data_IF_775381056532
#
_entry.id   IF_775381056532
#
_cell.length_a   1.000
_cell.length_b   1.000
_cell.length_c   1.000
_cell.angle_alpha   90.00
_cell.angle_beta   90.00
_cell.angle_gamma   90.00
#
_symmetry.space_group_name_H-M   'P 1'
#
loop_
_entity.id
_entity.type
_entity.pdbx_description
1 polymer ?
#
# COMPACT_ATOMS: atom_id res chain seq x y z
N UNK A 1 38.27 -34.48 3.28
CA UNK A 1 37.48 -35.03 2.18
C UNK A 1 36.20 -34.47 1.63
N UNK A 2 35.94 -33.21 1.08
CA UNK A 2 36.72 -33.01 -0.28
C UNK A 2 36.13 -34.44 -1.47
N UNK A 3 34.80 -34.16 -1.56
CA UNK A 3 34.31 -34.51 -3.27
C UNK A 3 32.95 -33.80 -3.40
N UNK A 4 32.30 -33.21 -4.46
CA UNK A 4 32.51 -33.10 -5.59
C UNK A 4 31.38 -34.11 -6.66
N UNK A 5 30.21 -33.38 -7.03
CA UNK A 5 29.77 -33.70 -8.09
C UNK A 5 28.60 -33.00 -7.98
N UNK A 6 27.84 -32.10 -9.35
CA UNK A 6 28.75 -31.73 -11.13
C UNK A 6 27.85 -31.10 -11.53
N UNK A 7 28.45 -29.93 -12.45
CA UNK A 7 27.97 -28.92 -13.17
C UNK A 7 27.89 -29.92 -14.58
N UNK A 8 27.16 -29.73 -15.98
CA UNK A 8 26.94 -30.15 -17.32
C UNK A 8 26.45 -29.26 -18.05
N UNK A 9 27.19 -28.42 -19.02
CA UNK A 9 26.90 -27.96 -20.11
C UNK A 9 26.88 -28.09 -21.48
N UNK A 10 25.90 -27.52 -22.24
CA UNK A 10 26.02 -27.95 -23.81
C UNK A 10 25.14 -26.71 -24.46
N UNK A 11 25.76 -25.50 -25.01
CA UNK A 11 25.46 -25.69 -26.59
C UNK A 11 24.37 -25.87 -26.85
N UNK A 12 23.74 -25.56 -28.25
CA UNK A 12 24.10 -24.42 -29.47
C UNK A 12 22.97 -23.76 -30.41
N UNK A 13 23.02 -23.04 -31.07
CA UNK A 13 24.00 -22.22 -31.39
C UNK A 13 23.24 -20.86 -32.34
N UNK A 14 23.88 -20.03 -33.08
CA UNK A 14 22.98 -18.76 -33.76
C UNK A 14 21.96 -17.87 -33.42
N UNK A 15 21.88 -16.65 -33.50
CA UNK A 15 22.31 -15.68 -33.91
C UNK A 15 21.54 -14.62 -35.32
N UNK A 16 21.22 -13.65 -35.53
CA UNK A 16 20.82 -12.58 -36.16
C UNK A 16 20.89 -11.18 -35.44
N UNK A 17 20.86 -10.14 -36.92
CA UNK A 17 21.76 -8.69 -36.36
C UNK A 17 20.70 -7.60 -36.82
N UNK A 18 20.24 -6.72 -35.99
CA UNK A 18 19.72 -5.66 -36.50
C UNK A 18 19.90 -4.33 -35.76
N UNK A 19 20.13 -3.13 -36.20
CA UNK A 19 20.42 -2.03 -35.60
C UNK A 19 19.50 -0.86 -35.24
N UNK A 20 19.64 0.19 -34.36
CA UNK A 20 18.48 1.37 -33.99
C UNK A 20 18.72 2.44 -35.02
N UNK A 21 17.73 3.21 -34.95
CA UNK A 21 17.86 4.35 -35.73
C UNK A 21 17.35 5.66 -35.32
N UNK A 22 18.09 6.96 -35.36
CA UNK A 22 17.20 7.54 -34.23
C UNK A 22 16.21 8.54 -34.66
N UNK A 23 15.13 9.16 -34.30
CA UNK A 23 14.47 9.82 -33.88
C UNK A 23 14.08 11.56 -33.28
N UNK A 24 14.68 12.28 -33.68
CA UNK A 24 15.10 13.45 -32.61
C UNK A 24 13.58 14.21 -33.77
N UNK A 25 12.93 14.68 -33.00
CA UNK A 25 12.12 16.26 -33.20
C UNK A 25 11.60 16.75 -31.77
N UNK A 26 11.17 17.74 -32.33
CA UNK A 26 10.90 19.16 -31.08
C UNK A 26 10.10 19.81 -31.19
N UNK A 27 9.47 19.88 -29.50
CA UNK A 27 8.39 20.60 -28.98
C UNK A 27 7.84 22.07 -29.80
N UNK A 28 6.61 21.95 -30.23
CA UNK A 28 6.02 23.76 -30.72
C UNK A 28 5.15 24.21 -29.43
N UNK A 29 5.17 25.03 -29.04
CA UNK A 29 4.78 26.04 -27.89
C UNK A 29 3.66 26.78 -29.14
N UNK A 30 2.46 26.73 -28.44
CA UNK A 30 1.54 27.47 -29.30
C UNK A 30 0.64 28.07 -28.64
N UNK A 31 1.04 29.53 -28.14
CA UNK A 31 0.19 30.70 -27.13
C UNK A 31 -1.17 31.44 -27.81
N UNK A 32 -2.75 30.91 -27.68
CA UNK A 32 -3.70 31.32 -27.99
C UNK A 32 -3.88 32.68 -26.93
N UNK A 33 -4.31 33.63 -27.18
CA UNK A 33 -4.70 34.83 -26.38
C UNK A 33 -6.44 35.12 -26.78
N UNK A 34 -7.30 35.59 -25.60
CA UNK A 34 -8.26 36.26 -25.35
C UNK A 34 -9.28 36.52 -26.49
N UNK A 35 -10.19 36.31 -26.51
CA UNK A 35 -11.75 36.57 -27.33
C UNK A 35 -12.82 35.93 -26.53
N UNK A 36 -13.73 37.03 -25.64
CA UNK A 36 -15.06 36.23 -25.70
C UNK A 36 -15.70 37.31 -24.70
N UNK A 37 -16.68 38.47 -24.94
CA UNK A 37 -17.36 38.79 -23.62
C UNK A 37 -18.88 38.70 -24.06
N UNK A 38 -19.66 38.09 -22.57
CA UNK A 38 -21.01 37.34 -22.59
C UNK A 38 -21.35 37.95 -21.40
N UNK A 39 -22.06 39.08 -21.33
CA UNK A 39 -22.87 39.88 -20.18
C UNK A 39 -24.48 39.35 -19.94
N UNK A 40 -25.31 38.50 -19.20
CA UNK A 40 -26.80 38.45 -19.43
C UNK A 40 -27.05 39.31 -18.12
N UNK A 41 -28.14 39.76 -17.95
CA UNK A 41 -28.75 40.27 -16.97
C UNK A 41 -30.20 40.03 -16.14
N UNK A 42 -29.86 39.35 -15.57
CA UNK A 42 -31.08 39.67 -14.36
C UNK A 42 -32.48 38.97 -14.03
N UNK A 43 -32.68 37.90 -13.25
CA UNK A 43 -33.97 38.27 -12.68
C UNK A 43 -34.03 38.16 -11.05
N UNK A 44 -34.76 38.52 -10.93
CA UNK A 44 -35.00 38.91 -8.95
C UNK A 44 -36.18 37.57 -8.45
N UNK A 45 -36.55 37.01 -7.51
CA UNK A 45 -37.00 37.12 -6.33
C UNK A 45 -36.90 36.03 -5.09
N UNK A 46 -37.69 36.63 -4.14
CA UNK A 46 -38.21 35.95 -2.95
C UNK A 46 -37.40 34.76 -1.99
N UNK A 47 -37.60 35.54 -0.65
CA UNK A 47 -36.87 35.02 0.69
C UNK A 47 -37.32 33.84 1.36
N UNK A 48 -36.67 33.18 1.93
CA UNK A 48 -36.73 32.09 3.03
C UNK A 48 -35.98 32.49 3.85
N UNK A 49 -36.85 32.42 5.41
CA UNK A 49 -36.41 32.38 6.59
C UNK A 49 -36.51 31.32 7.19
N UNK A 50 -36.23 30.72 7.76
CA UNK A 50 -36.01 29.78 9.08
C UNK A 50 -34.84 29.31 9.85
N UNK A 51 -34.74 29.56 10.92
CA UNK A 51 -33.41 29.04 11.51
C UNK A 51 -33.85 27.36 12.22
N UNK A 52 -32.77 26.51 12.50
CA UNK A 52 -33.05 25.57 13.62
C UNK A 52 -31.18 25.39 14.05
N UNK A 53 -31.31 24.71 15.53
CA UNK A 53 -29.64 24.57 16.26
C UNK A 53 -30.15 23.23 16.46
N UNK A 54 -28.77 23.04 16.47
CA UNK A 54 -28.19 21.31 16.39
C UNK A 54 -26.42 21.76 16.33
N UNK A 55 -25.53 21.08 17.41
CA UNK A 55 -25.70 20.59 18.91
C UNK A 55 -26.14 19.19 19.13
N UNK A 56 -24.86 18.58 19.91
CA UNK A 56 -24.46 17.01 19.53
C UNK A 56 -23.04 16.75 18.54
N UNK A 57 -22.19 16.86 19.53
CA UNK A 57 -21.62 16.91 20.76
C UNK A 57 -21.51 14.99 21.00
N UNK A 58 -20.22 14.76 21.63
CA UNK A 58 -19.77 13.79 22.30
C UNK A 58 -19.26 12.93 21.08
N UNK A 59 -17.95 12.80 20.83
CA UNK A 59 -16.68 12.62 21.63
C UNK A 59 -15.56 12.81 21.06
N UNK A 60 -14.97 13.62 22.02
CA UNK A 60 -13.32 13.49 21.87
C UNK A 60 -12.27 13.07 22.43
N UNK A 61 -11.95 11.73 22.36
CA UNK A 61 -10.97 11.11 23.85
C UNK A 61 -9.59 11.69 23.48
N UNK A 62 -9.48 12.99 24.32
CA UNK A 62 -8.34 13.27 25.06
C UNK A 62 -7.75 12.15 25.74
N UNK A 63 -7.24 11.10 25.55
CA UNK A 63 -6.48 10.61 26.27
C UNK A 63 -5.12 11.44 26.44
N UNK A 64 -4.60 11.54 27.16
CA UNK A 64 -3.27 12.19 27.13
C UNK A 64 -1.97 11.39 26.80
N UNK A 65 -1.74 11.65 25.76
CA UNK A 65 -0.67 11.07 25.23
C UNK A 65 0.57 11.58 25.60
N UNK A 66 1.99 10.86 25.28
CA UNK A 66 3.41 11.38 25.50
C UNK A 66 3.21 12.93 25.14
N UNK A 67 3.94 13.70 25.95
CA UNK A 67 4.10 15.33 25.60
C UNK A 67 4.33 15.87 24.39
N UNK A 68 4.83 15.35 23.09
CA UNK A 68 5.08 15.17 22.10
C UNK A 68 4.17 14.15 21.07
N UNK A 69 3.29 14.14 21.09
CA UNK A 69 2.22 12.68 20.54
C UNK A 69 0.93 13.54 19.87
N UNK A 70 -0.13 13.00 19.01
CA UNK A 70 -1.38 13.38 18.24
C UNK A 70 -1.95 12.06 17.77
N UNK A 71 -2.58 11.71 18.57
CA UNK A 71 -3.78 10.64 18.20
C UNK A 71 -4.92 11.27 17.19
N UNK A 72 -5.19 10.77 15.93
CA UNK A 72 -5.72 11.12 15.08
C UNK A 72 -6.89 10.28 14.04
N UNK A 73 -8.17 10.27 14.20
CA UNK A 73 -9.12 9.90 13.62
C UNK A 73 -9.32 10.07 11.93
N UNK A 74 -8.93 8.91 11.08
CA UNK A 74 -9.38 9.46 10.02
C UNK A 74 -9.97 8.57 8.54
N UNK A 75 -10.32 8.53 7.59
CA UNK A 75 -11.31 8.20 6.87
C UNK A 75 -10.36 7.54 5.50
N UNK A 76 -10.84 6.11 5.33
CA UNK A 76 -10.40 5.36 3.79
C UNK A 76 -10.67 6.14 2.53
N UNK A 77 -9.59 6.50 1.76
CA UNK A 77 -9.24 7.08 0.78
C UNK A 77 -9.63 8.54 0.83
N UNK A 78 -9.75 9.32 2.10
CA UNK A 78 -9.42 10.62 2.10
C UNK A 78 -7.87 11.35 2.61
N UNK A 79 -7.69 12.40 2.35
CA UNK A 79 -5.66 13.16 2.52
C UNK A 79 -5.86 13.34 3.66
N UNK A 80 -5.47 13.09 5.01
CA UNK A 80 -4.71 13.45 6.14
C UNK A 80 -3.06 14.30 5.88
N UNK A 81 -3.47 15.20 6.78
CA UNK A 81 -1.93 15.96 7.15
C UNK A 81 -1.41 14.90 7.84
N UNK A 82 -0.38 15.18 7.88
CA UNK A 82 0.71 14.57 9.33
C UNK A 82 1.89 15.57 9.47
N UNK A 83 1.42 16.15 11.00
CA UNK A 83 2.41 17.45 10.92
C UNK A 83 4.20 17.18 10.95
N UNK A 84 5.00 17.97 10.77
CA UNK A 84 6.52 17.86 11.21
C UNK A 84 7.00 18.96 12.44
N UNK A 85 7.71 18.30 12.59
CA UNK A 85 8.32 18.91 14.14
C UNK A 85 9.08 17.43 15.01
N UNK A 86 9.10 16.24 14.57
CA UNK A 86 9.24 15.00 15.00
C UNK A 86 8.65 15.13 15.69
N UNK A 87 7.37 15.28 15.85
CA UNK A 87 5.98 15.25 16.62
C UNK A 87 5.50 13.52 16.59
N UNK A 88 5.16 12.61 17.18
CA UNK A 88 4.78 11.14 16.72
C UNK A 88 2.82 11.86 16.80
N UNK A 89 2.44 11.19 15.17
CA UNK A 89 1.58 10.95 15.12
C UNK A 89 0.77 9.85 14.58
N UNK A 90 -0.12 9.43 15.40
CA UNK A 90 -1.13 8.25 15.46
C UNK A 90 -2.06 8.51 14.68
N UNK A 91 -2.37 7.42 13.37
CA UNK A 91 -3.45 8.16 12.53
C UNK A 91 -4.61 6.49 12.49
N UNK A 92 -5.32 6.53 13.23
CA UNK A 92 -6.74 5.41 13.18
C UNK A 92 -7.70 5.52 12.53
N UNK A 93 -7.87 4.54 11.40
CA UNK A 93 -8.62 4.03 10.70
C UNK A 93 -9.78 3.64 11.04
N UNK A 94 -11.19 3.21 10.36
CA UNK A 94 -12.15 2.74 10.81
C UNK A 94 -11.95 1.43 11.22
N UNK A 95 -12.88 0.68 12.25
CA UNK A 95 -12.79 -0.73 12.63
C UNK A 95 -13.13 -1.56 11.34
N UNK A 96 -12.60 -2.68 11.12
CA UNK A 96 -12.91 -3.95 9.92
C UNK A 96 -13.79 -4.45 10.72
N UNK A 97 -13.93 -5.91 10.59
CA UNK A 97 -14.61 -7.20 11.07
C UNK A 97 -14.13 -7.50 12.37
N UNK A 98 -12.48 -7.31 12.39
CA UNK A 98 -11.71 -8.15 13.25
C UNK A 98 -10.92 -7.47 14.23
N UNK A 99 -10.55 -5.68 13.69
CA UNK A 99 -9.52 -5.04 14.00
C UNK A 99 -9.23 -3.68 12.89
N UNK A 100 -8.39 -2.70 13.93
CA UNK A 100 -8.39 -1.66 13.21
C UNK A 100 -7.02 -1.18 12.49
N UNK A 101 -6.59 -0.26 11.17
CA UNK A 101 -5.79 -0.27 11.13
C UNK A 101 -5.23 1.12 11.16
N UNK A 102 -3.71 1.50 11.44
CA UNK A 102 -3.03 2.17 12.09
C UNK A 102 -1.77 2.63 11.69
N UNK A 103 -1.44 4.04 11.57
CA UNK A 103 -0.40 4.41 10.89
C UNK A 103 0.18 5.44 11.72
N UNK A 104 1.11 5.15 12.16
CA UNK A 104 2.36 6.10 13.13
C UNK A 104 3.36 6.54 12.27
N UNK A 105 3.58 7.83 12.36
CA UNK A 105 4.38 8.49 11.82
C UNK A 105 5.42 9.75 12.73
N UNK A 106 6.61 9.34 12.18
CA UNK A 106 7.05 10.63 13.26
C UNK A 106 8.65 11.99 12.38
N UNK A 107 8.45 12.52 11.90
CA UNK A 107 9.36 13.32 11.18
C UNK A 107 9.95 14.99 11.43
N UNK A 108 11.22 14.81 10.92
CA UNK A 108 10.99 16.66 10.89
C UNK A 108 10.05 17.82 9.88
N UNK A 109 10.06 17.17 8.85
CA UNK A 109 9.30 17.04 8.15
C UNK A 109 7.58 16.76 7.94
N UNK A 110 6.66 17.85 7.36
CA UNK A 110 5.37 17.28 7.03
C UNK A 110 5.41 16.30 6.42
N UNK A 111 3.91 15.47 6.08
CA UNK A 111 3.77 14.68 5.09
C UNK A 111 2.26 14.73 4.75
N UNK A 112 1.54 13.98 3.61
CA UNK A 112 0.32 13.97 3.82
C UNK A 112 0.23 12.24 3.23
N UNK A 113 -0.46 11.77 4.43
CA UNK A 113 -1.22 10.30 4.43
C UNK A 113 -2.42 10.15 3.41
N UNK A 114 -2.79 9.23 2.60
CA UNK A 114 -3.96 8.52 2.45
C UNK A 114 -3.95 7.13 2.58
N UNK A 115 -4.44 6.70 2.94
CA UNK A 115 -4.89 4.78 3.06
C UNK A 115 -6.68 4.37 2.21
N UNK A 116 -5.61 3.79 1.34
CA UNK A 116 -6.87 3.30 0.44
C UNK A 116 -7.55 1.83 0.51
N UNK A 117 -8.61 1.58 0.91
CA UNK A 117 -8.85 -0.28 0.86
C UNK A 117 -8.35 -0.53 0.34
N UNK A 118 -8.00 -1.30 -0.64
CA UNK A 118 -8.16 -2.74 -1.99
C UNK A 118 -9.55 -4.05 -1.54
N UNK A 119 -10.68 -3.96 -1.46
CA UNK A 119 -11.61 -4.63 -1.62
C UNK A 119 -11.36 -5.77 -2.64
N UNK A 120 -10.17 -6.31 -3.16
CA UNK A 120 -9.91 -7.79 -3.97
C UNK A 120 -8.62 -7.77 -4.00
N UNK A 121 -7.80 -8.36 -2.51
CA UNK A 121 -6.36 -8.20 -2.11
C UNK A 121 -6.18 -9.73 -2.59
N UNK A 122 -4.89 -9.74 -2.88
CA UNK A 122 -4.14 -10.89 -3.59
C UNK A 122 -4.44 -12.04 -2.29
N UNK A 123 -4.01 -13.42 -3.24
CA UNK A 123 -4.32 -14.43 -2.55
C UNK A 123 -3.51 -14.67 -0.94
N UNK A 124 -3.72 -14.75 0.08
CA UNK A 124 -3.06 -15.36 1.29
C UNK A 124 -1.60 -15.99 1.31
N UNK A 125 -0.63 -15.51 1.54
CA UNK A 125 0.75 -16.61 1.81
C UNK A 125 -0.18 -18.07 2.27
N UNK A 126 0.70 -18.99 2.00
CA UNK A 126 0.46 -20.10 2.28
C UNK A 126 0.69 -20.92 3.16
N UNK A 127 -0.55 -20.86 4.08
CA UNK A 127 -0.22 -21.54 5.11
C UNK A 127 -0.96 -20.30 6.26
N UNK A 128 -1.26 -19.08 5.80
CA UNK A 128 -2.12 -18.46 6.62
C UNK A 128 -3.73 -17.71 5.78
N UNK A 129 -4.05 -17.05 6.48
CA UNK A 129 -5.58 -16.36 6.51
C UNK A 129 -5.43 -15.05 6.79
N UNK A 130 -5.74 -13.93 5.95
CA UNK A 130 -6.03 -12.52 6.27
C UNK A 130 -6.98 -12.38 7.73
N UNK A 131 -6.31 -11.56 8.04
CA UNK A 131 -7.65 -10.68 9.12
C UNK A 131 -8.76 -10.58 8.55
N UNK A 132 -8.38 -9.65 7.67
CA UNK A 132 -9.83 -8.92 7.00
C UNK A 132 -9.61 -9.21 5.64
N UNK A 133 -10.74 -8.60 4.68
CA UNK A 133 -11.24 -9.25 3.37
C UNK A 133 -10.20 -8.39 2.61
N UNK A 134 -9.88 -7.35 3.15
CA UNK A 134 -9.35 -5.94 2.31
C UNK A 134 -7.42 -5.77 2.73
N UNK A 135 -7.09 -5.34 1.79
CA UNK A 135 -5.53 -4.77 1.76
C UNK A 135 -5.61 -2.93 1.76
N UNK A 136 -4.38 -2.66 2.33
CA UNK A 136 -4.68 -1.10 2.69
C UNK A 136 -3.12 -0.52 2.28
N UNK A 137 -3.60 0.07 0.90
CA UNK A 137 -2.39 1.08 -0.02
C UNK A 137 -2.59 2.26 0.58
N UNK A 138 -1.38 2.20 0.85
CA UNK A 138 -0.30 3.55 2.12
C UNK A 138 0.30 4.13 0.89
N UNK A 139 -0.52 5.66 0.84
CA UNK A 139 0.70 6.55 -0.27
C UNK A 139 0.80 7.92 0.78
N UNK A 140 1.81 8.76 0.34
CA UNK A 140 2.30 9.59 1.56
C UNK A 140 3.36 10.68 0.40
N UNK A 141 2.73 11.79 0.64
CA UNK A 141 2.73 12.67 -0.02
C UNK A 141 3.83 13.19 0.16
N UNK A 142 5.44 13.95 -0.51
CA UNK A 142 6.17 14.05 0.31
C UNK A 142 7.36 12.75 0.51
N UNK A 143 7.14 12.00 0.21
CA UNK A 143 7.64 10.55 0.41
C UNK A 143 8.43 9.86 1.90
N UNK A 144 8.34 8.35 1.60
CA UNK A 144 8.56 7.79 2.70
C UNK A 144 10.43 7.44 2.82
N UNK A 145 11.01 7.73 2.73
CA UNK A 145 12.25 8.00 2.48
C UNK A 145 12.91 8.78 3.92
N UNK A 146 13.84 8.44 4.71
CA UNK A 146 14.72 8.97 5.81
C UNK A 146 14.09 9.49 6.56
N UNK A 147 12.48 9.24 7.17
CA UNK A 147 12.12 9.28 8.15
C UNK A 147 12.25 9.08 9.50
N UNK A 148 11.66 9.55 11.02
CA UNK A 148 12.41 9.39 12.19
C UNK A 148 11.81 7.81 12.26
N UNK A 149 10.23 8.20 12.21
CA UNK A 149 9.70 7.21 12.50
C UNK A 149 8.78 6.37 11.40
N UNK A 150 8.38 5.38 11.14
CA UNK A 150 7.26 4.60 10.40
C UNK A 150 6.69 3.54 11.01
N UNK A 151 5.49 3.52 11.06
CA UNK A 151 4.98 2.37 11.25
C UNK A 151 3.81 1.51 10.00
N UNK A 152 3.15 0.39 11.07
CA UNK A 152 1.68 -0.38 9.71
C UNK A 152 1.51 -0.96 10.94
N UNK A 153 0.35 -0.75 11.66
CA UNK A 153 0.21 -1.25 12.51
C UNK A 153 -1.87 -1.98 12.70
N UNK A 154 -2.12 -2.55 13.55
CA UNK A 154 -3.23 -3.69 13.83
C UNK A 154 -3.63 -3.66 15.17
N UNK A 155 -4.39 -3.21 15.46
CA UNK A 155 -5.59 -3.48 16.93
C UNK A 155 -6.68 -4.45 16.94
N UNK A 156 -6.95 -5.24 17.39
CA UNK A 156 -7.95 -5.89 17.53
C UNK A 156 -8.44 -5.51 18.15
N UNK A 157 -10.03 -5.36 17.72
CA UNK A 157 -11.14 -5.05 18.34
C UNK A 157 -11.68 -5.63 19.75
N UNK A 158 -11.71 -4.58 20.56
CA UNK A 158 -11.65 -5.12 21.97
C UNK A 158 -13.03 -5.73 22.08
N UNK A 159 -13.81 -6.69 21.25
CA UNK A 159 -15.05 -7.45 21.29
C UNK A 159 -14.34 -8.97 20.76
N UNK A 160 -13.22 -9.05 19.96
CA UNK A 160 -12.41 -10.30 19.31
C UNK A 160 -11.89 -10.73 20.12
N UNK A 161 -12.25 -12.17 19.80
CA UNK A 161 -11.79 -13.51 20.33
C UNK A 161 -10.37 -14.58 19.54
N UNK A 162 -10.04 -14.02 18.63
CA UNK A 162 -8.80 -14.02 17.47
C UNK A 162 -7.62 -13.70 18.60
N UNK A 163 -6.38 -14.48 18.40
CA UNK A 163 -5.10 -14.72 18.52
C UNK A 163 -4.45 -14.00 17.66
N UNK A 164 -3.92 -12.75 17.91
CA UNK A 164 -2.86 -12.15 16.79
C UNK A 164 -1.56 -12.56 17.40
N UNK A 165 -1.15 -13.11 18.07
CA UNK A 165 0.29 -12.84 18.98
C UNK A 165 1.18 -13.91 18.16
N UNK A 166 0.75 -14.35 17.13
CA UNK A 166 1.61 -15.08 16.03
C UNK A 166 1.39 -14.62 14.76
N UNK A 167 0.53 -14.01 14.33
CA UNK A 167 0.27 -12.85 13.46
C UNK A 167 1.07 -12.31 12.14
N UNK A 168 1.06 -11.61 11.47
CA UNK A 168 2.27 -11.28 10.52
C UNK A 168 1.23 -10.14 9.88
N UNK A 169 2.22 -8.93 9.41
CA UNK A 169 2.31 -7.97 8.31
C UNK A 169 2.68 -8.46 7.42
N UNK A 170 2.34 -8.27 6.73
CA UNK A 170 3.10 -8.29 4.92
C UNK A 170 2.78 -7.15 4.28
N UNK A 171 3.74 -7.08 3.04
CA UNK A 171 3.94 -5.98 1.81
C UNK A 171 3.38 -6.58 0.46
N UNK A 172 2.60 -5.93 -0.16
CA UNK A 172 2.43 -6.63 -1.99
C UNK A 172 3.36 -6.14 -2.69
N UNK A 173 4.11 -7.40 -3.03
CA UNK A 173 5.39 -7.60 -3.92
C UNK A 173 4.51 -7.69 -5.47
N UNK A 174 4.48 -6.28 -6.06
CA UNK A 174 4.23 -6.31 -7.32
C UNK A 174 4.39 -7.19 -8.23
N UNK A 175 5.79 -7.96 -8.29
CA UNK A 175 6.57 -8.33 -9.05
C UNK A 175 6.45 -9.87 -8.36
N UNK A 176 6.43 -10.39 -7.83
CA UNK A 176 5.88 -11.70 -7.15
C UNK A 176 4.39 -11.77 -7.54
N UNK A 177 3.60 -10.69 -7.49
CA UNK A 177 1.78 -10.61 -7.73
C UNK A 177 1.78 -11.50 -6.16
N UNK A 178 2.41 -11.43 -5.04
CA UNK A 178 1.74 -11.81 -3.85
C UNK A 178 2.17 -11.34 -2.68
N UNK A 179 1.63 -11.24 -1.53
CA UNK A 179 2.53 -10.74 -0.50
C UNK A 179 3.71 -11.65 0.29
N UNK A 180 3.90 -10.42 1.28
CA UNK A 180 5.63 -10.78 1.53
C UNK A 180 5.91 -10.39 3.48
N UNK A 181 6.45 -11.37 3.87
CA UNK A 181 6.80 -10.93 4.92
C UNK A 181 8.17 -10.64 5.12
N UNK A 182 8.57 -9.84 6.41
CA UNK A 182 9.74 -9.31 6.70
C UNK A 182 10.33 -7.89 6.05
N UNK A 183 9.37 -7.24 5.81
CA UNK A 183 9.62 -5.80 5.44
C UNK A 183 10.03 -4.90 6.14
N UNK A 184 9.91 -5.16 7.70
CA UNK A 184 10.31 -4.34 8.67
C UNK A 184 10.59 -5.88 9.91
N UNK A 185 10.51 -5.08 11.35
CA UNK A 185 11.07 -5.15 12.85
C UNK A 185 9.62 -5.27 13.33
N UNK A 186 8.82 -6.41 13.66
CA UNK A 186 7.31 -7.05 13.73
C UNK A 186 7.84 -6.91 15.32
N UNK A 187 6.61 -6.56 16.23
CA UNK A 187 6.24 -7.08 17.55
C UNK A 187 4.74 -7.23 17.97
N UNK A 188 4.15 -7.34 18.57
CA UNK A 188 2.92 -8.17 19.11
C UNK A 188 3.11 -7.33 20.83
N UNK A 189 1.77 -6.41 21.21
CA UNK A 189 2.01 -5.57 22.10
C UNK A 189 0.49 -5.91 22.80
N UNK A 190 0.57 -6.97 24.14
CA UNK A 190 -0.16 -7.80 24.42
C UNK A 190 -1.09 -7.22 25.77
N UNK A 191 -0.74 -5.91 25.92
CA UNK A 191 -1.39 -5.05 26.88
C UNK A 191 -2.72 -4.39 25.64
N UNK A 192 -2.00 -3.52 24.80
CA UNK A 192 -3.05 -3.57 23.79
C UNK A 192 -3.96 -4.51 22.90
N UNK A 193 -3.22 -5.53 22.88
CA UNK A 193 -3.89 -6.52 21.42
C UNK A 193 -3.81 -6.35 19.91
N UNK A 194 -2.50 -5.84 19.61
CA UNK A 194 -1.69 -4.85 19.03
C UNK A 194 -1.02 -6.20 18.37
N UNK A 195 -0.45 -5.86 16.17
CA UNK A 195 0.55 -6.25 16.10
C UNK A 195 1.41 -4.94 15.57
N UNK A 196 2.75 -4.55 15.89
CA UNK A 196 3.44 -3.71 15.88
C UNK A 196 5.03 -3.80 14.81
N UNK A 197 4.05 -3.24 13.60
CA UNK A 197 5.57 -3.23 12.15
C UNK A 197 6.04 -1.86 12.21
N UNK A 198 7.32 -1.68 12.60
CA UNK A 198 8.43 -1.07 12.13
C UNK A 198 8.95 -1.00 11.22
N UNK A 199 8.73 0.20 10.03
CA UNK A 199 9.29 -0.11 8.79
C UNK A 199 10.59 0.95 8.52
N UNK A 200 11.31 0.82 7.13
CA UNK A 200 12.32 1.79 6.21
C UNK A 200 11.19 2.17 5.50
N UNK A 201 9.98 2.28 5.07
CA UNK A 201 9.01 2.36 3.81
C UNK A 201 7.78 2.14 4.05
N UNK A 202 6.71 2.96 4.24
CA UNK A 202 5.34 2.79 4.51
C UNK A 202 4.55 2.75 3.26
N UNK A 203 5.02 3.33 2.36
CA UNK A 203 4.44 3.51 1.26
C UNK A 203 4.41 1.70 0.53
N UNK A 204 3.01 1.39 0.16
CA UNK A 204 2.58 0.55 -0.60
C UNK A 204 1.39 -0.21 0.09
N UNK A 205 1.47 -1.66 -0.62
CA UNK A 205 -0.39 -2.19 -0.09
C UNK A 205 0.18 -2.92 0.90
N UNK A 206 -0.57 -3.06 1.94
CA UNK A 206 -0.40 -4.31 3.11
C UNK A 206 -1.72 -4.89 3.37
N UNK A 207 -1.34 -6.28 4.27
CA UNK A 207 -2.16 -7.08 4.87
C UNK A 207 -1.79 -7.69 5.87
N UNK A 208 -2.68 -8.04 6.97
CA UNK A 208 -2.26 -8.88 8.23
C UNK A 208 -2.74 -9.75 8.19
N UNK A 209 -2.66 -10.99 8.41
CA UNK A 209 -2.33 -12.26 8.61
C UNK A 209 -2.38 -13.02 9.87
N UNK A 210 -3.11 -14.42 9.73
CA UNK A 210 -2.62 -15.31 10.89
C UNK A 210 -2.44 -16.26 10.53
N UNK A 211 -1.70 -17.63 10.97
CA UNK A 211 -1.57 -18.95 11.22
C UNK A 211 -2.23 -19.50 10.66
N UNK A 212 -3.03 -20.40 9.70
CA UNK A 212 -3.86 -20.67 9.06
C UNK A 212 -3.87 -22.51 10.21
N UNK A 213 -4.26 -22.00 11.53
CA UNK A 213 -4.66 -23.38 12.26
C UNK A 213 -5.12 -24.33 11.46
N UNK A 214 -4.58 -25.67 11.79
CA UNK A 214 -5.19 -26.83 10.77
C UNK A 214 -6.22 -27.31 11.44
N UNK A 215 -6.97 -26.57 10.85
CA UNK A 215 -8.66 -27.33 10.69
C UNK A 215 -9.57 -25.85 10.19
N UNK A 216 -8.97 -24.69 10.11
CA UNK A 216 -9.69 -23.29 9.72
C UNK A 216 -9.84 -23.33 8.38
N UNK A 217 -10.31 -24.23 7.41
CA UNK A 217 -10.60 -24.65 6.06
C UNK A 217 -10.36 -23.23 5.33
N UNK A 218 -9.62 -23.19 4.11
CA UNK A 218 -9.42 -21.92 3.15
C UNK A 218 -10.54 -21.12 2.71
N UNK A 219 -11.01 -19.73 3.01
CA UNK A 219 -12.08 -19.04 2.58
C UNK A 219 -12.25 -19.18 1.01
N UNK A 220 -13.47 -19.75 0.41
CA UNK A 220 -12.93 -20.25 -1.52
C UNK A 220 -13.17 -19.13 -2.03
N UNK A 221 -11.83 -19.11 -2.88
CA UNK A 221 -11.59 -17.80 -4.17
C UNK A 221 -11.63 -19.06 -4.94
N UNK A 222 -13.30 -18.90 -5.54
CA UNK A 222 -13.88 -18.69 -6.53
C UNK A 222 -13.19 -20.45 -7.58
N UNK A 223 -13.84 -20.89 -7.33
CA UNK A 223 -14.44 -22.08 -8.29
C UNK A 223 -15.53 -21.86 -8.99
N UNK A 224 -15.32 -21.30 -10.42
CA UNK A 224 -16.31 -20.93 -11.35
C UNK A 224 -15.93 -20.26 -12.35
N UNK A 225 -15.42 -21.27 -13.81
CA UNK A 225 -15.11 -20.77 -14.85
C UNK A 225 -14.45 -21.32 -16.00
N UNK A 226 -14.67 -22.83 -16.15
CA UNK A 226 -14.65 -23.48 -17.09
C UNK A 226 -15.46 -22.51 -18.30
N UNK A 227 -14.46 -22.20 -19.56
CA UNK A 227 -14.98 -20.93 -20.81
C UNK A 227 -13.57 -21.08 -21.52
N UNK A 228 -13.48 -22.42 -22.70
CA UNK A 228 -12.75 -22.12 -24.12
C UNK A 228 -13.37 -20.82 -24.99
N UNK A 229 -12.82 -19.57 -25.40
CA UNK A 229 -13.14 -19.44 -26.51
C UNK A 229 -11.72 -18.08 -26.83
N UNK A 230 -11.56 -17.89 -28.03
CA UNK A 230 -10.53 -17.25 -29.26
C UNK A 230 -10.66 -15.37 -28.58
N UNK A 231 -9.25 -14.87 -28.28
CA UNK A 231 -8.81 -13.75 -28.94
C UNK A 231 -9.55 -12.75 -28.98
N UNK A 232 -8.94 -11.28 -27.51
CA UNK A 232 -8.83 -10.36 -27.95
C UNK A 232 -8.06 -9.01 -28.00
N UNK A 233 -7.94 -8.91 -28.86
CA UNK A 233 -6.24 -7.81 -28.82
C UNK A 233 -7.01 -6.30 -28.62
N UNK A 234 -6.45 -5.88 -27.21
CA UNK A 234 -6.64 -4.35 -26.71
C UNK A 234 -5.46 -3.90 -25.60
N UNK A 235 -4.79 -2.84 -26.96
CA UNK A 235 -3.48 -2.12 -25.85
C UNK A 235 -4.17 -1.46 -25.01
N UNK A 236 -3.34 -1.35 -23.80
CA UNK A 236 -4.07 0.28 -22.83
C UNK A 236 -2.75 0.66 -22.41
N UNK A 237 -1.67 1.33 -22.80
CA UNK A 237 -0.48 1.86 -22.51
C UNK A 237 -1.17 2.87 -21.51
N UNK A 238 -1.18 2.96 -20.26
CA UNK A 238 -1.25 4.32 -19.20
C UNK A 238 0.27 4.58 -18.64
N UNK A 239 0.50 5.81 -19.13
CA UNK A 239 1.91 5.94 -18.50
C UNK A 239 1.71 7.16 -17.73
N UNK A 240 1.15 6.54 -15.64
CA UNK A 240 1.24 7.47 -14.85
C UNK A 240 3.21 7.61 -14.32
N UNK A 241 3.14 8.56 -14.19
CA UNK A 241 4.73 9.80 -14.05
C UNK A 241 4.82 9.29 -12.17
N UNK A 242 5.80 9.40 -11.95
CA UNK A 242 6.27 9.55 -10.76
C UNK A 242 7.36 8.60 -9.39
N UNK A 243 6.65 7.36 -9.56
CA UNK A 243 6.56 5.88 -8.87
C UNK A 243 7.99 6.21 -8.43
N UNK A 244 8.76 5.75 -7.52
CA UNK A 244 10.13 5.04 -7.33
C UNK A 244 9.89 3.37 -7.70
N UNK A 245 11.13 3.26 -7.52
CA UNK A 245 10.85 1.28 -7.63
C UNK A 245 9.97 0.75 -6.69
N UNK A 246 8.84 0.32 -7.00
CA UNK A 246 8.14 -0.17 -5.75
C UNK A 246 8.43 -1.39 -4.61
N UNK A 247 9.84 -1.97 -4.97
CA UNK A 247 10.66 -2.85 -4.49
C UNK A 247 11.26 -1.92 -3.80
N UNK A 248 11.21 -0.75 -2.84
CA UNK A 248 12.33 -0.10 -2.32
C UNK A 248 13.61 -0.01 -2.40
N UNK A 249 14.53 0.60 -1.62
CA UNK A 249 15.73 -0.03 -1.52
C UNK A 249 16.14 -0.32 -0.46
N UNK A 250 16.25 -1.70 -0.50
CA UNK A 250 17.17 -2.70 0.81
C UNK A 250 15.39 -3.44 1.25
N UNK A 251 14.29 -3.41 0.50
CA UNK A 251 13.18 -4.29 1.03
C UNK A 251 13.85 -5.70 0.14
N UNK A 252 12.82 -6.87 1.02
CA UNK A 252 13.06 -8.08 0.59
C UNK A 252 11.91 -8.36 -0.48
N UNK A 253 11.18 -7.50 -1.29
CA UNK A 253 10.56 -7.72 -2.23
C UNK A 253 11.95 -7.40 -3.59
N UNK A 254 12.60 -6.67 -3.19
CA UNK A 254 13.91 -5.98 -4.00
C UNK A 254 14.72 -7.27 -3.94
N UNK A 255 14.88 -7.92 -2.20
CA UNK A 255 15.62 -9.26 -2.82
C UNK A 255 15.52 -10.27 -3.19
N UNK A 256 13.98 -10.61 -3.26
CA UNK A 256 13.39 -11.41 -3.77
C UNK A 256 13.31 -11.68 -5.37
N UNK A 257 12.99 -9.90 -5.80
CA UNK A 257 13.09 -9.75 -7.39
C UNK A 257 14.63 -10.08 -7.76
N UNK A 258 15.99 -9.58 -6.80
CA UNK A 258 17.57 -9.94 -7.11
C UNK A 258 17.58 -11.46 -7.54
N UNK A 259 17.35 -12.44 -6.65
CA UNK A 259 17.20 -13.66 -6.46
C UNK A 259 16.69 -14.32 -7.71
N UNK A 260 15.08 -14.08 -8.04
CA UNK A 260 14.61 -14.78 -9.41
C UNK A 260 15.13 -14.22 -11.01
N UNK A 261 15.79 -12.60 -10.42
CA UNK A 261 16.17 -12.23 -11.77
C UNK A 261 18.16 -13.00 -11.99
N UNK A 262 18.60 -13.41 -10.74
CA UNK A 262 19.52 -14.48 -10.86
C UNK A 262 19.43 -15.60 -11.54
N UNK A 263 18.21 -16.67 -11.07
CA UNK A 263 17.64 -17.56 -11.21
C UNK A 263 17.37 -17.92 -12.97
N UNK A 264 16.82 -16.76 -13.23
CA UNK A 264 16.66 -16.75 -14.86
C UNK A 264 16.96 -16.17 -15.94
N UNK A 265 17.90 -15.07 -14.93
CA UNK A 265 19.15 -14.95 -15.84
C UNK A 265 20.46 -15.68 -16.07
N UNK A 266 21.02 -17.33 -15.06
CA UNK A 266 21.57 -18.10 -15.84
C UNK A 266 22.40 -17.73 -15.45
N UNK A 267 23.33 -17.32 -13.81
CA UNK A 267 24.55 -17.63 -13.34
C UNK A 267 25.71 -17.46 -14.33
N UNK A 268 25.70 -15.36 -14.81
CA UNK A 268 27.11 -15.22 -15.23
C UNK A 268 28.15 -14.21 -14.14
N UNK A 269 28.59 -15.54 -13.85
CA UNK A 269 29.92 -15.23 -12.75
C UNK A 269 30.68 -16.09 -13.34
#
# INVERSE_FOLDING_TARGET
MKLSCSILLATQVLSVLSRPALGVTRPRTTTIAAGGAGAITATSAAAGTTASAGAGAGEAGEEAGEENEIEQEAQFGEAVNLDGGDIKTDTLYPPGTNGRFEVEFQNQEARVLTVTENINPAAPPAGFVALEPVSYVVALEGGAEYLTLQKIDYILNANSTLDISTGQVARFCTEANSFVFGEGELEFEADENELTLTVANMVGEWAVFVPQTAGAGAGAGADAGAGETEAGVGAGAGVGAGAGDPCGQGTMCRALLDALQRLVGGGQA
#
